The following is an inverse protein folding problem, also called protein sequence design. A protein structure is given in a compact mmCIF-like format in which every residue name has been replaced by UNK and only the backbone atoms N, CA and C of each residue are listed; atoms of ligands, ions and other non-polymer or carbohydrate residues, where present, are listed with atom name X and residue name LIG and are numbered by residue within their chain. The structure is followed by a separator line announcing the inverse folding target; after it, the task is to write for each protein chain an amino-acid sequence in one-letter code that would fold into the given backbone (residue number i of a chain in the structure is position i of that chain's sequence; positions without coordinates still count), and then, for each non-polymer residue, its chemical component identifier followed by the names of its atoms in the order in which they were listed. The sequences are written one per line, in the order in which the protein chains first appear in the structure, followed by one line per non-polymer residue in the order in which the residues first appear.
data_IF_733546613952
#
_entry.id   IF_733546613952
#
_cell.length_a   1.000
_cell.length_b   1.000
_cell.length_c   1.000
_cell.angle_alpha   90.00
_cell.angle_beta   90.00
_cell.angle_gamma   90.00
#
_symmetry.space_group_name_H-M   'P 1'
#
loop_
_entity.id
_entity.type
_entity.pdbx_description
1 polymer ?
#
# COMPACT_ATOMS: atom_id res chain seq x y z
N UNK A 1 15.09 6.16 0.30
CA UNK A 1 13.99 5.82 0.66
C UNK A 1 12.82 5.89 -0.71
N UNK A 2 12.95 6.41 -1.40
CA UNK A 2 12.13 6.43 -2.91
C UNK A 2 11.67 5.11 -2.98
N UNK A 3 12.38 3.97 -2.89
CA UNK A 3 12.13 2.80 -3.33
C UNK A 3 10.80 2.17 -2.70
N UNK A 4 10.25 2.71 -1.37
CA UNK A 4 9.30 2.76 -0.74
C UNK A 4 8.02 2.98 -1.69
N UNK A 5 8.09 3.32 -2.88
CA UNK A 5 7.08 3.89 -3.57
C UNK A 5 6.69 2.20 -4.26
N UNK A 6 7.32 1.51 -5.07
CA UNK A 6 7.17 0.46 -5.58
C UNK A 6 6.74 -0.61 -4.45
N UNK A 7 6.29 -0.31 -3.42
CA UNK A 7 5.46 -1.39 -2.55
C UNK A 7 3.82 -1.46 -2.84
N UNK A 8 3.52 -0.58 -3.42
CA UNK A 8 2.30 -1.02 -3.56
C UNK A 8 2.11 -1.35 -5.10
N UNK A 9 3.07 -1.04 -5.80
CA UNK A 9 3.09 -1.87 -6.87
C UNK A 9 3.03 -3.05 -6.86
N UNK A 10 4.19 -3.63 -6.67
CA UNK A 10 4.30 -5.16 -6.23
C UNK A 10 3.38 -5.77 -5.43
N UNK A 11 2.54 -5.10 -4.54
CA UNK A 11 1.32 -5.26 -3.71
C UNK A 11 0.21 -5.61 -4.04
N UNK A 12 0.09 -4.82 -5.63
CA UNK A 12 -1.45 -4.67 -6.66
C UNK A 12 -0.99 -5.71 -7.32
N UNK A 13 0.38 -6.05 -7.78
CA UNK A 13 0.43 -6.73 -9.09
C UNK A 13 0.61 -7.97 -8.66
N UNK A 14 0.73 -8.35 -7.56
CA UNK A 14 0.76 -10.11 -6.85
C UNK A 14 -0.64 -10.76 -6.95
N UNK A 15 -1.58 -10.35 -8.02
CA UNK A 15 -3.36 -10.88 -8.13
C UNK A 15 -3.18 -12.45 -7.33
N UNK A 16 -2.34 -13.06 -7.50
CA UNK A 16 -2.78 -14.42 -6.55
C UNK A 16 -2.46 -14.58 -5.36
N UNK A 17 -1.91 -13.64 -4.62
CA UNK A 17 -1.73 -13.30 -3.33
C UNK A 17 -3.59 -12.65 -2.74
N UNK A 18 -4.11 -11.93 -2.92
CA UNK A 18 -5.28 -11.41 -2.92
C UNK A 18 -6.60 -11.83 -3.69
N UNK A 19 -6.13 -12.50 -4.73
CA UNK A 19 -7.28 -12.71 -5.75
C UNK A 19 -7.71 -14.11 -4.82
N UNK A 20 -8.26 -14.42 -3.38
CA UNK A 20 -8.86 -15.18 -2.95
C UNK A 20 -9.79 -14.49 -2.10
N UNK A 21 -11.00 -15.13 -1.80
CA UNK A 21 -12.68 -15.05 -1.09
C UNK A 21 -12.51 -15.06 -0.16
N UNK A 22 -11.30 -15.63 0.90
CA UNK A 22 -11.31 -15.44 1.98
C UNK A 22 -10.14 -15.08 2.54
N UNK A 23 -9.56 -14.24 3.59
CA UNK A 23 -10.61 -14.25 4.64
C UNK A 23 -11.44 -13.34 3.94
N UNK A 24 -12.84 -13.27 4.62
CA UNK A 24 -13.88 -12.05 4.19
C UNK A 24 -14.04 -11.34 5.64
N UNK A 25 -14.19 -9.97 5.78
CA UNK A 25 -13.73 -9.05 6.61
C UNK A 25 -15.67 -8.48 6.47
N UNK A 26 -16.82 -8.57 7.71
CA UNK A 26 -17.92 -8.21 7.53
C UNK A 26 -18.77 -8.45 5.78
N UNK A 27 -18.38 -9.83 5.65
CA UNK A 27 -18.72 -9.99 3.92
C UNK A 27 -18.52 -9.31 3.02
N UNK A 28 -16.87 -8.77 3.35
CA UNK A 28 -16.71 -8.18 1.96
C UNK A 28 -15.49 -8.86 1.80
N UNK A 29 -15.15 -9.53 0.33
CA UNK A 29 -14.09 -10.26 -0.19
C UNK A 29 -12.85 -9.92 0.24
N UNK A 30 -11.63 -11.06 0.35
CA UNK A 30 -10.40 -10.27 0.71
C UNK A 30 -10.05 -9.35 -0.34
N UNK A 31 -10.16 -9.70 -2.00
CA UNK A 31 -9.59 -8.46 -2.46
C UNK A 31 -10.04 -7.57 -2.73
N UNK A 32 -11.35 -6.94 -1.83
CA UNK A 32 -11.97 -5.81 -2.15
C UNK A 32 -11.19 -4.76 -0.48
N UNK A 33 -11.42 -5.29 0.23
CA UNK A 33 -10.64 -5.00 1.53
C UNK A 33 -9.21 -4.67 1.28
N UNK A 34 -8.69 -5.79 0.33
CA UNK A 34 -7.14 -5.52 0.99
C UNK A 34 -6.92 -4.11 -0.10
N UNK A 35 -7.64 -4.49 -1.31
CA UNK A 35 -7.62 -3.39 -2.29
C UNK A 35 -7.75 -2.08 -1.15
N UNK A 36 -9.03 -1.64 -0.41
CA UNK A 36 -9.51 -0.46 0.21
C UNK A 36 -7.98 -0.52 1.00
N UNK A 37 -7.54 -1.45 2.44
CA UNK A 37 -6.68 -0.93 2.91
C UNK A 37 -4.91 -0.56 2.34
N UNK A 38 -4.93 -0.77 1.15
CA UNK A 38 -3.78 -0.20 0.27
C UNK A 38 -4.01 1.61 0.31
N UNK A 39 -4.96 2.30 0.11
CA UNK A 39 -5.66 3.80 0.40
C UNK A 39 -4.93 3.98 1.38
N UNK A 40 -5.11 3.83 2.49
CA UNK A 40 -4.29 4.41 3.69
C UNK A 40 -2.65 3.92 3.82
N UNK A 41 -2.22 3.13 3.51
CA UNK A 41 -0.92 2.51 3.22
C UNK A 41 -0.28 3.37 2.57
N UNK A 42 -0.86 3.45 1.23
CA UNK A 42 -0.29 4.06 0.27
C UNK A 42 -0.07 5.36 0.57
N UNK A 43 -1.03 6.38 0.80
CA UNK A 43 -1.23 7.83 1.42
C UNK A 43 -0.25 7.93 2.89
N UNK A 44 -0.13 6.76 3.81
CA UNK A 44 1.07 6.88 4.75
C UNK A 44 2.81 6.95 4.00
N UNK A 45 2.62 5.75 3.32
CA UNK A 45 4.14 5.65 3.24
C UNK A 45 4.66 6.67 1.31
N UNK A 46 3.67 7.58 0.35
CA UNK A 46 3.89 8.75 0.39
C UNK A 46 4.38 9.93 1.29
N UNK A 47 3.23 9.73 2.42
CA UNK A 47 3.97 10.84 3.49
C UNK A 47 5.39 10.69 4.27
N UNK A 48 5.72 9.25 4.57
CA UNK A 48 6.94 8.82 4.74
C UNK A 48 7.89 9.23 3.78
N UNK A 49 7.91 9.31 2.75
CA UNK A 49 8.66 9.52 1.71
C UNK A 49 9.11 10.84 1.29
N UNK A 50 8.03 11.32 1.70
CA UNK A 50 7.91 13.52 1.16
C UNK A 50 8.68 14.06 2.46
N UNK A 51 8.28 13.58 4.08
CA UNK A 51 8.94 13.78 4.95
C UNK A 51 10.22 13.68 5.19
N UNK A 52 10.78 12.34 4.60
CA UNK A 52 12.06 12.05 4.25
C UNK A 52 12.50 13.20 2.95
N UNK A 53 12.28 13.12 2.11
CA UNK A 53 13.08 14.28 1.26
C UNK A 53 12.67 15.52 1.48
N UNK A 54 11.95 15.66 2.53
CA UNK A 54 11.99 17.21 2.95
C UNK A 54 12.87 17.33 4.08
N UNK A 55 13.53 16.79 4.82
CA UNK A 55 14.58 16.28 5.79
C UNK A 55 15.51 16.46 4.91
N UNK A 56 15.81 15.42 3.81
CA UNK A 56 16.89 15.71 3.44
C UNK A 56 17.55 16.78 2.33
N UNK A 57 16.70 17.73 2.10
CA UNK A 57 16.54 19.16 1.54
C UNK A 57 17.33 20.16 2.18
N UNK A 58 17.03 20.16 3.86
CA UNK A 58 17.95 20.93 4.48
C UNK A 58 19.43 20.48 5.03
N UNK A 59 19.91 19.69 4.33
CA UNK A 59 21.24 19.23 4.87
C UNK A 59 21.97 19.61 3.61
#
# INVERSE_FOLDING_TARGET
MRLLLLLPFIGLLWVPFYNRELPSLWGFPFFYWYQFAWVPLTSLLIWIVFRDGLKKGDE
#
